data_IF_010579666624
#
_entry.id   IF_010579666624
#
_cell.length_a   1.000
_cell.length_b   1.000
_cell.length_c   1.000
_cell.angle_alpha   90.00
_cell.angle_beta   90.00
_cell.angle_gamma   90.00
#
_symmetry.space_group_name_H-M   'P 1'
#
loop_
_entity.id
_entity.type
_entity.pdbx_description
1 polymer ?
#
# COMPACT_ATOMS: atom_id res chain seq x y z
N UNK A 1 19.89 -12.69 -7.84
CA UNK A 1 18.62 -12.62 -6.70
C UNK A 1 17.74 -11.27 -6.74
N UNK A 2 15.81 -11.27 -7.40
CA UNK A 2 15.63 -10.29 -7.11
C UNK A 2 15.81 -9.30 -5.75
N UNK A 3 16.05 -8.31 -5.64
CA UNK A 3 16.47 -7.37 -4.30
C UNK A 3 14.74 -7.44 -4.09
N UNK A 4 14.57 -8.28 -2.32
CA UNK A 4 12.77 -8.06 -2.51
C UNK A 4 12.63 -6.57 -1.55
N UNK A 5 12.31 -6.24 -2.11
CA UNK A 5 11.07 -4.78 -1.74
C UNK A 5 10.90 -4.86 -0.46
N UNK A 6 10.74 -4.38 0.75
CA UNK A 6 10.97 -4.01 1.86
C UNK A 6 9.09 -4.12 2.37
N UNK A 7 8.36 -3.87 1.84
CA UNK A 7 7.27 -3.37 1.32
C UNK A 7 6.36 -4.38 0.72
N UNK A 8 6.55 -5.34 0.35
CA UNK A 8 6.10 -6.19 -0.95
C UNK A 8 5.41 -7.04 -0.47
N UNK A 9 5.25 -7.48 1.13
CA UNK A 9 4.08 -8.38 1.79
C UNK A 9 2.84 -7.62 2.04
N UNK A 10 3.29 -6.88 2.46
CA UNK A 10 2.01 -5.58 3.00
C UNK A 10 1.57 -4.86 1.53
N UNK A 11 2.07 -4.97 0.38
CA UNK A 11 1.57 -4.37 -0.67
C UNK A 11 0.24 -5.70 -1.49
N UNK A 12 1.10 -7.10 -1.29
CA UNK A 12 0.37 -8.09 -1.80
C UNK A 12 -1.06 -8.56 -0.21
N UNK A 13 -0.82 -8.21 1.05
CA UNK A 13 -1.62 -8.51 2.02
C UNK A 13 -3.16 -7.68 1.35
N UNK A 14 -2.48 -6.05 1.21
CA UNK A 14 -3.44 -5.02 0.55
C UNK A 14 -4.59 -5.91 -0.58
N UNK A 15 -3.89 -6.44 -1.67
CA UNK A 15 -4.61 -6.62 -2.72
C UNK A 15 -5.56 -7.76 -2.50
N UNK A 16 -4.97 -8.98 -1.29
CA UNK A 16 -5.82 -9.53 -1.12
C UNK A 16 -6.72 -9.61 -0.28
N UNK A 17 -6.70 -8.60 0.69
CA UNK A 17 -7.64 -7.80 1.29
C UNK A 17 -9.17 -7.46 0.44
N UNK A 18 -8.14 -6.68 -0.50
CA UNK A 18 -9.27 -5.87 -1.20
C UNK A 18 -9.59 -6.82 -1.95
N UNK A 19 -9.52 -8.06 -2.75
CA UNK A 19 -10.30 -8.77 -3.33
C UNK A 19 -11.21 -9.57 -2.41
N UNK A 20 -11.13 -9.93 -1.24
CA UNK A 20 -11.57 -10.81 -0.36
C UNK A 20 -13.05 -9.41 0.28
N UNK A 21 -12.77 -8.60 0.40
CA UNK A 21 -13.97 -7.44 1.03
C UNK A 21 -14.42 -6.73 -0.33
N UNK A 22 -14.25 -6.75 -1.43
CA UNK A 22 -15.15 -6.82 -2.26
C UNK A 22 -14.87 -4.58 -3.04
N UNK A 23 -13.41 -4.60 -2.62
CA UNK A 23 -12.22 -4.10 -3.00
C UNK A 23 -12.72 -2.85 -1.73
N UNK A 24 -13.45 -3.04 -0.72
CA UNK A 24 -13.72 -2.23 0.35
C UNK A 24 -13.17 -1.64 0.95
N UNK A 25 -11.69 -0.40 0.73
CA UNK A 25 -10.71 0.34 1.57
C UNK A 25 -10.65 0.04 3.18
N UNK A 26 -12.02 0.62 3.56
CA UNK A 26 -12.37 1.03 4.86
C UNK A 26 -12.20 -0.57 5.25
N UNK A 27 -12.76 -1.83 5.20
CA UNK A 27 -12.44 -3.44 5.76
C UNK A 27 -10.82 -3.75 5.93
N UNK A 28 -9.80 -2.89 4.87
CA UNK A 28 -8.74 -3.20 4.45
C UNK A 28 -7.74 -2.08 5.36
N UNK A 29 -8.31 -1.23 5.99
CA UNK A 29 -7.70 -0.06 6.88
C UNK A 29 -6.63 -0.62 7.58
N UNK A 30 -6.73 -2.00 8.07
CA UNK A 30 -5.40 -2.21 8.77
C UNK A 30 -4.48 -2.79 8.51
N UNK A 31 -4.64 -2.99 7.07
CA UNK A 31 -3.29 -3.81 6.04
C UNK A 31 -2.78 -2.72 5.43
N UNK A 32 -3.54 -1.65 5.15
CA UNK A 32 -3.20 -0.50 4.41
C UNK A 32 -2.70 0.69 5.87
N UNK A 33 -2.67 0.16 7.03
CA UNK A 33 -2.37 1.55 7.85
C UNK A 33 -0.65 0.57 7.99
N UNK A 34 -0.54 -0.80 7.88
CA UNK A 34 0.37 -1.58 8.13
C UNK A 34 1.52 -1.54 7.28
N UNK A 35 1.19 -0.90 5.87
CA UNK A 35 2.10 -1.22 4.73
C UNK A 35 2.50 0.91 5.06
N UNK A 36 1.44 1.57 5.04
CA UNK A 36 2.07 3.20 5.57
C UNK A 36 3.33 3.31 6.84
N UNK A 37 3.45 2.13 7.85
CA UNK A 37 4.06 1.59 8.93
C UNK A 37 5.42 1.16 8.03
N UNK A 38 5.17 0.20 7.25
CA UNK A 38 6.29 -0.14 6.34
C UNK A 38 7.00 1.06 5.58
N UNK A 39 6.57 1.69 5.20
CA UNK A 39 6.94 2.94 4.15
C UNK A 39 7.89 3.67 4.96
N UNK A 40 6.80 4.07 6.17
CA UNK A 40 7.82 5.05 7.26
C UNK A 40 8.60 4.50 7.81
N UNK A 41 9.08 3.22 7.83
CA UNK A 41 10.46 2.50 8.72
C UNK A 41 11.40 2.73 7.13
N UNK A 42 11.02 2.55 6.21
CA UNK A 42 12.12 2.20 5.14
C UNK A 42 11.95 3.40 4.32
N UNK A 43 13.37 3.77 3.86
CA UNK A 43 13.54 4.79 2.69
C UNK A 43 12.48 4.71 1.41
N UNK A 44 12.07 5.65 0.99
CA UNK A 44 11.06 5.43 -0.25
C UNK A 44 11.72 5.42 -1.46
N UNK A 45 13.14 5.10 -1.42
CA UNK A 45 14.41 5.48 -2.73
C UNK A 45 14.60 3.55 -2.80
N UNK A 46 14.22 2.60 -1.61
CA UNK A 46 13.94 1.10 -1.18
C UNK A 46 12.81 0.13 -1.79
N UNK A 47 12.06 0.80 -2.08
CA UNK A 47 10.41 0.64 -2.36
C UNK A 47 9.57 1.22 -3.17
N UNK A 48 9.79 0.94 -4.43
CA UNK A 48 8.74 0.94 -5.38
C UNK A 48 6.81 1.31 -4.77
N UNK A 49 7.01 0.28 -3.99
CA UNK A 49 5.57 0.03 -3.45
C UNK A 49 5.13 0.77 -2.50
N UNK A 50 5.95 1.97 -1.68
CA UNK A 50 5.48 3.01 -1.08
C UNK A 50 6.07 4.39 -1.89
N UNK A 51 6.13 4.14 -3.06
CA UNK A 51 6.15 5.92 -4.12
C UNK A 51 4.70 5.61 -4.12
N UNK A 52 3.25 4.90 -4.01
CA UNK A 52 1.77 5.27 -3.92
C UNK A 52 1.83 5.98 -1.86
N UNK A 53 2.40 5.93 -1.62
CA UNK A 53 1.86 5.90 0.25
C UNK A 53 2.76 7.15 0.57
N UNK A 54 2.31 8.40 0.60
CA UNK A 54 2.65 9.76 0.61
C UNK A 54 2.48 9.31 2.37
N UNK A 55 3.62 9.84 3.32
CA UNK A 55 3.43 9.82 4.54
C UNK A 55 3.05 11.03 5.37
N UNK A 56 2.49 12.23 4.62
CA UNK A 56 1.88 13.38 4.79
C UNK A 56 0.62 13.10 4.24
N UNK A 57 -0.20 13.53 5.34
CA UNK A 57 -1.94 13.42 5.21
C UNK A 57 -2.83 11.89 5.76
N UNK A 58 -3.39 11.92 7.02
CA UNK A 58 -4.62 10.76 7.02
C UNK A 58 -5.94 11.61 6.08
N UNK A 59 -6.16 10.78 5.09
CA UNK A 59 -7.12 10.95 4.42
C UNK A 59 -7.07 11.81 3.19
N UNK A 60 -6.94 11.33 1.82
CA UNK A 60 -7.39 11.33 0.59
C UNK A 60 -7.31 10.27 0.00
N UNK A 61 -8.49 9.63 -0.20
CA UNK A 61 -8.99 8.87 -1.81
C UNK A 61 -7.92 9.12 -2.57
N UNK A 62 -7.27 7.53 -3.42
CA UNK A 62 -6.90 7.49 -4.40
C UNK A 62 -8.00 6.74 -5.48
N UNK A 63 -9.04 7.37 -5.97
CA UNK A 63 -9.47 6.91 -7.38
C UNK A 63 -8.61 7.34 -7.94
N UNK A 64 -7.51 6.77 -9.00
CA UNK A 64 -7.42 6.23 -10.34
C UNK A 64 -6.31 5.07 -10.65
N UNK A 65 -7.72 4.02 -11.05
CA UNK A 65 -7.57 3.20 -12.18
C UNK A 65 -8.91 3.96 -13.53
N UNK A 66 -8.73 5.14 -13.92
CA UNK A 66 -8.96 4.96 -14.99
C UNK A 66 -7.58 4.96 -16.13
N UNK A 67 -7.47 3.92 -16.51
CA UNK A 67 -6.46 3.69 -17.83
C UNK A 67 -7.06 2.94 -19.31
N UNK A 68 -7.34 3.59 -19.85
CA UNK A 68 -7.47 3.48 -21.33
C UNK A 68 -8.40 2.29 -21.42
#
# INVERSE_FOLDING_TARGET
>A
MSRKEPCQKQACDIQKCLQENLYSEVRCSHVIEAMRRCCAAHARSDSVSCSGFNTAEPNQSQNQQNQQ
#
